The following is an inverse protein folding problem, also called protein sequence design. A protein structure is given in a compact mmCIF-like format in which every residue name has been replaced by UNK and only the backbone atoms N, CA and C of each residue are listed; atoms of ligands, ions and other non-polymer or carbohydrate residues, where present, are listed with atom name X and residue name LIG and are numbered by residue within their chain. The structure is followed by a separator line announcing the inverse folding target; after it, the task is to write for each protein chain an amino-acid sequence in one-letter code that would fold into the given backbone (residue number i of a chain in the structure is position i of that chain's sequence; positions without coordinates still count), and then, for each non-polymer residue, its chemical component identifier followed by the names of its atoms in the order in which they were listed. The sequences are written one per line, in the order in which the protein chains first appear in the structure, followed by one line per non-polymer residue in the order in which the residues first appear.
data_IF_157813973675
#
_entry.id   IF_157813973675
#
_cell.length_a   1.000
_cell.length_b   1.000
_cell.length_c   1.000
_cell.angle_alpha   90.00
_cell.angle_beta   90.00
_cell.angle_gamma   90.00
#
_symmetry.space_group_name_H-M   'P 1'
#
loop_
_entity.id
_entity.type
_entity.pdbx_description
1 polymer ?
#
# COMPACT_ATOMS: atom_id res chain seq x y z
N UNK A 1 13.99 -34.49 -69.00
CA UNK A 1 12.84 -34.19 -67.94
C UNK A 1 11.50 -33.01 -68.64
N UNK A 2 10.55 -33.34 -68.48
CA UNK A 2 9.89 -32.85 -69.74
C UNK A 2 9.19 -31.67 -69.06
N UNK A 3 8.83 -30.52 -69.11
CA UNK A 3 8.56 -29.29 -68.94
C UNK A 3 6.72 -29.31 -69.12
N UNK A 4 6.26 -30.59 -68.50
CA UNK A 4 4.83 -30.52 -67.95
C UNK A 4 4.25 -31.14 -67.05
N UNK A 5 4.12 -29.70 -66.27
CA UNK A 5 3.35 -29.69 -64.93
C UNK A 5 3.27 -28.27 -64.13
N UNK A 6 3.23 -27.49 -64.67
CA UNK A 6 2.79 -25.97 -64.11
C UNK A 6 1.52 -25.95 -64.48
N UNK A 7 0.44 -26.27 -64.19
CA UNK A 7 -1.17 -26.47 -64.01
C UNK A 7 -1.04 -24.90 -63.14
N UNK A 8 -0.93 -24.10 -64.11
CA UNK A 8 -1.17 -22.52 -63.00
C UNK A 8 -2.96 -22.73 -63.29
N UNK A 9 -3.69 -22.87 -61.90
CA UNK A 9 -5.41 -22.67 -62.23
C UNK A 9 -5.61 -21.65 -62.00
N UNK A 10 -5.73 -20.70 -63.27
CA UNK A 10 -6.70 -19.75 -63.46
C UNK A 10 -8.36 -19.54 -63.16
N UNK A 11 -8.87 -19.59 -61.92
CA UNK A 11 -9.87 -19.57 -60.83
C UNK A 11 -10.68 -18.04 -61.36
N UNK A 12 -11.76 -17.91 -62.69
CA UNK A 12 -12.03 -16.82 -62.98
C UNK A 12 -12.22 -16.05 -61.51
N UNK A 13 -12.47 -14.68 -61.42
CA UNK A 13 -12.70 -13.98 -60.06
C UNK A 13 -14.53 -14.04 -60.16
N UNK A 14 -15.19 -14.38 -58.90
CA UNK A 14 -16.24 -14.88 -58.59
C UNK A 14 -17.45 -13.15 -58.38
N UNK A 15 -17.60 -12.94 -58.87
CA UNK A 15 -18.86 -12.22 -58.85
C UNK A 15 -19.31 -11.43 -57.00
N UNK A 16 -19.69 -10.69 -56.73
CA UNK A 16 -20.18 -10.21 -55.72
C UNK A 16 -21.19 -10.97 -54.99
N UNK A 17 -21.78 -11.07 -55.73
CA UNK A 17 -23.24 -12.07 -55.57
C UNK A 17 -23.11 -13.03 -55.09
N UNK A 18 -22.16 -14.23 -55.61
CA UNK A 18 -22.12 -15.61 -55.40
C UNK A 18 -21.14 -15.49 -54.25
N UNK A 19 -20.22 -14.47 -54.07
CA UNK A 19 -19.28 -14.28 -52.63
C UNK A 19 -19.96 -14.18 -51.60
N UNK A 20 -21.53 -13.83 -51.58
CA UNK A 20 -22.27 -13.78 -50.32
C UNK A 20 -23.17 -14.75 -50.08
N UNK A 21 -22.73 -15.98 -50.66
CA UNK A 21 -23.31 -17.34 -50.71
C UNK A 21 -22.03 -18.65 -50.63
N UNK A 22 -21.05 -17.76 -50.29
CA UNK A 22 -19.58 -18.78 -49.50
C UNK A 22 -19.68 -19.19 -48.36
N UNK A 23 -19.25 -20.08 -47.96
CA UNK A 23 -19.09 -20.78 -46.32
C UNK A 23 -18.51 -19.69 -45.74
N UNK A 24 -17.36 -18.71 -46.62
CA UNK A 24 -16.53 -17.89 -45.80
C UNK A 24 -16.87 -16.82 -45.17
N UNK A 25 -18.13 -16.19 -46.35
CA UNK A 25 -18.97 -15.17 -45.88
C UNK A 25 -19.77 -15.38 -45.07
N UNK A 26 -20.51 -16.51 -44.85
CA UNK A 26 -21.63 -16.90 -43.76
C UNK A 26 -21.23 -17.08 -42.30
N UNK A 27 -19.51 -17.99 -42.14
CA UNK A 27 -18.56 -17.78 -41.02
C UNK A 27 -18.52 -16.66 -40.73
N UNK A 28 -18.29 -15.66 -41.26
CA UNK A 28 -17.58 -14.49 -41.14
C UNK A 28 -18.83 -13.51 -40.62
N UNK A 29 -20.24 -13.22 -40.64
CA UNK A 29 -21.23 -12.87 -40.88
C UNK A 29 -21.85 -13.43 -39.03
N UNK A 30 -21.72 -15.08 -39.04
CA UNK A 30 -21.67 -15.53 -37.76
C UNK A 30 -20.71 -15.49 -36.69
N UNK A 31 -19.52 -14.82 -36.97
CA UNK A 31 -18.46 -14.59 -35.90
C UNK A 31 -18.84 -13.27 -35.11
N UNK A 32 -19.51 -12.48 -36.80
CA UNK A 32 -20.15 -11.00 -36.04
C UNK A 32 -20.97 -10.80 -35.16
N UNK A 33 -22.54 -11.96 -35.45
CA UNK A 33 -23.09 -11.22 -34.75
C UNK A 33 -23.21 -12.37 -33.74
N UNK A 34 -21.91 -12.95 -32.98
CA UNK A 34 -21.95 -13.85 -31.91
C UNK A 34 -21.78 -12.76 -30.68
N UNK A 35 -22.98 -13.39 -29.52
CA UNK A 35 -23.30 -11.75 -28.26
C UNK A 35 -22.42 -12.91 -27.00
N UNK A 36 -22.33 -13.69 -27.46
CA UNK A 36 -21.19 -14.52 -25.94
C UNK A 36 -19.91 -14.95 -26.03
N UNK A 37 -19.31 -13.98 -25.95
CA UNK A 37 -17.76 -13.76 -25.92
C UNK A 37 -16.95 -12.62 -25.43
N UNK A 38 -16.20 -12.20 -24.43
CA UNK A 38 -15.58 -10.91 -24.13
C UNK A 38 -14.87 -10.03 -24.51
N UNK A 39 -14.34 -10.82 -25.53
CA UNK A 39 -13.66 -10.24 -27.22
C UNK A 39 -14.33 -10.25 -28.50
N UNK A 40 -15.18 -8.78 -28.70
CA UNK A 40 -15.20 -9.02 -30.00
C UNK A 40 -14.33 -8.21 -30.67
N UNK A 41 -14.05 -9.34 -32.04
CA UNK A 41 -12.80 -8.71 -32.75
C UNK A 41 -13.52 -8.15 -33.48
N UNK A 42 -12.93 -6.79 -33.99
CA UNK A 42 -13.47 -5.96 -35.21
C UNK A 42 -12.81 -7.14 -36.46
N UNK A 43 -13.79 -7.53 -37.18
CA UNK A 43 -13.09 -7.62 -38.43
C UNK A 43 -12.30 -6.29 -38.86
N UNK A 44 -10.98 -7.22 -39.22
CA UNK A 44 -10.32 -6.40 -39.75
C UNK A 44 -10.86 -5.11 -40.68
N UNK A 45 -10.88 -3.89 -40.22
CA UNK A 45 -11.63 -2.76 -40.85
C UNK A 45 -11.09 -2.92 -42.76
N UNK A 46 -11.57 -3.18 -43.54
CA UNK A 46 -10.55 -2.60 -44.86
C UNK A 46 -9.64 -1.82 -45.07
N UNK A 47 -8.93 -1.87 -45.20
CA UNK A 47 -7.24 -0.98 -44.87
C UNK A 47 -7.65 0.40 -45.99
N UNK A 48 -8.52 0.06 -47.20
CA UNK A 48 -8.42 0.74 -48.19
C UNK A 48 -9.95 1.50 -47.67
N UNK A 49 -10.94 1.10 -46.84
CA UNK A 49 -11.98 2.47 -46.39
C UNK A 49 -12.12 2.09 -45.02
N UNK A 50 -11.64 3.73 -44.12
CA UNK A 50 -11.46 3.85 -43.11
C UNK A 50 -13.06 3.72 -42.59
N UNK A 51 -13.21 2.95 -41.22
CA UNK A 51 -14.18 3.04 -40.48
C UNK A 51 -15.36 4.08 -40.81
N UNK A 52 -16.54 4.51 -41.13
CA UNK A 52 -16.83 5.53 -40.99
C UNK A 52 -17.47 6.21 -39.94
N UNK A 53 -17.08 5.20 -38.33
CA UNK A 53 -17.13 5.71 -37.17
C UNK A 53 -15.76 6.54 -36.97
N UNK A 54 -14.81 6.88 -37.63
CA UNK A 54 -13.78 7.55 -37.43
C UNK A 54 -13.44 8.53 -38.17
N UNK A 55 -14.30 9.35 -37.23
CA UNK A 55 -14.38 10.92 -37.89
C UNK A 55 -13.47 11.78 -38.27
N UNK A 56 -12.20 11.32 -37.88
CA UNK A 56 -10.95 12.13 -38.40
C UNK A 56 -10.73 12.11 -39.69
N UNK A 57 -10.96 10.93 -40.54
CA UNK A 57 -11.11 10.75 -42.20
C UNK A 57 -12.10 11.40 -43.15
N UNK A 58 -12.83 12.10 -42.13
CA UNK A 58 -14.20 12.65 -43.00
C UNK A 58 -14.63 13.62 -42.35
N UNK A 59 -13.46 14.28 -41.81
CA UNK A 59 -13.63 15.95 -41.77
C UNK A 59 -13.31 16.75 -42.64
N UNK A 60 -14.22 18.01 -42.93
CA UNK A 60 -13.86 19.04 -43.84
C UNK A 60 -12.40 19.84 -43.83
N UNK A 61 -11.68 20.40 -44.87
CA UNK A 61 -10.51 20.80 -44.23
C UNK A 61 -10.49 22.13 -43.54
N UNK A 62 -11.59 22.68 -43.56
CA UNK A 62 -11.76 24.02 -42.67
C UNK A 62 -12.20 23.54 -41.25
N UNK A 63 -12.48 22.10 -40.79
CA UNK A 63 -12.57 21.63 -39.40
C UNK A 63 -11.46 20.86 -38.93
N UNK A 64 -10.92 20.52 -40.00
CA UNK A 64 -9.49 19.78 -39.70
C UNK A 64 -8.71 20.58 -38.72
N UNK A 65 -8.38 22.26 -38.52
CA UNK A 65 -7.52 23.06 -38.16
C UNK A 65 -8.62 23.90 -37.50
N UNK A 66 -8.12 24.27 -36.04
CA UNK A 66 -8.95 25.22 -35.21
C UNK A 66 -8.32 26.95 -35.92
N UNK A 67 -9.33 27.41 -36.83
CA UNK A 67 -9.01 29.19 -37.50
C UNK A 67 -9.26 29.71 -36.39
N UNK A 68 -9.98 29.50 -35.43
CA UNK A 68 -10.63 30.83 -34.91
C UNK A 68 -9.08 30.84 -33.06
N UNK A 69 -8.48 31.58 -33.21
CA UNK A 69 -7.36 31.74 -32.21
C UNK A 69 -7.98 32.18 -31.02
N UNK A 70 -9.06 32.66 -31.13
CA UNK A 70 -9.76 33.74 -29.89
C UNK A 70 -10.90 32.51 -29.54
N UNK A 71 -11.29 31.47 -29.84
CA UNK A 71 -12.12 30.11 -29.45
C UNK A 71 -10.83 29.39 -28.32
N UNK A 72 -9.75 29.38 -28.79
CA UNK A 72 -8.77 28.19 -28.33
C UNK A 72 -7.85 28.98 -27.27
N UNK A 73 -7.81 30.44 -27.57
CA UNK A 73 -7.60 30.96 -26.35
C UNK A 73 -8.27 30.87 -24.73
N UNK A 74 -9.69 31.37 -25.21
CA UNK A 74 -11.06 31.48 -24.34
C UNK A 74 -10.73 30.11 -23.55
N UNK A 75 -10.89 29.10 -24.09
CA UNK A 75 -10.61 27.23 -23.82
C UNK A 75 -9.75 27.19 -23.04
N UNK A 76 -8.43 27.64 -23.26
CA UNK A 76 -7.17 27.88 -22.47
C UNK A 76 -7.74 28.28 -20.79
N UNK A 77 -7.82 29.85 -21.14
CA UNK A 77 -8.32 30.32 -19.72
C UNK A 77 -9.58 29.95 -19.17
N UNK A 78 -10.54 28.77 -19.89
CA UNK A 78 -11.32 28.51 -18.90
C UNK A 78 -10.60 26.92 -18.19
N UNK A 79 -9.84 26.07 -18.73
CA UNK A 79 -8.99 25.11 -18.53
C UNK A 79 -8.55 25.70 -17.04
N UNK A 80 -7.83 26.65 -17.42
CA UNK A 80 -6.48 27.09 -16.30
C UNK A 80 -7.37 27.76 -14.90
N UNK A 81 -8.98 28.19 -15.46
CA UNK A 81 -9.53 28.59 -14.01
C UNK A 81 -9.92 27.29 -13.43
N UNK A 82 -10.73 26.03 -14.35
CA UNK A 82 -10.87 24.88 -13.78
C UNK A 82 -10.04 23.65 -12.58
N UNK A 83 -8.80 24.01 -13.57
CA UNK A 83 -7.76 23.45 -12.52
C UNK A 83 -7.26 24.14 -11.27
N UNK A 84 -7.75 25.86 -11.01
CA UNK A 84 -7.50 26.17 -10.29
C UNK A 84 -8.41 26.12 -9.55
N UNK A 85 -9.74 26.19 -9.54
CA UNK A 85 -10.83 25.85 -8.69
C UNK A 85 -10.92 24.41 -8.31
N UNK A 86 -10.48 23.14 -8.97
CA UNK A 86 -10.44 21.87 -8.58
C UNK A 86 -9.40 21.89 -7.45
N UNK A 87 -7.84 22.87 -7.56
CA UNK A 87 -7.26 22.35 -6.31
C UNK A 87 -7.34 23.39 -5.58
N UNK A 88 -8.36 24.26 -5.45
CA UNK A 88 -8.77 24.93 -4.22
C UNK A 88 -10.13 24.60 -3.61
N UNK A 89 -10.81 23.81 -4.16
CA UNK A 89 -11.50 22.56 -3.63
C UNK A 89 -11.28 21.65 -2.62
N UNK A 90 -10.07 20.71 -3.66
CA UNK A 90 -9.21 19.65 -2.63
C UNK A 90 -8.17 20.07 -1.35
N UNK A 91 -8.19 21.47 -1.43
CA UNK A 91 -7.40 21.79 -0.32
C UNK A 91 -8.34 22.35 0.93
N UNK A 92 -9.80 22.61 0.29
CA UNK A 92 -10.79 23.59 0.85
C UNK A 92 -11.20 21.55 1.90
N UNK A 93 -11.25 21.07 1.28
CA UNK A 93 -11.70 19.31 1.55
C UNK A 93 -11.20 18.80 2.48
N UNK A 94 -9.42 19.04 1.92
CA UNK A 94 -8.61 18.30 3.53
C UNK A 94 -8.43 19.31 4.72
N UNK A 95 -8.50 20.32 4.60
CA UNK A 95 -8.53 21.17 5.72
C UNK A 95 -10.19 21.02 6.63
N UNK A 96 -11.36 20.80 5.85
CA UNK A 96 -12.25 20.12 6.60
C UNK A 96 -12.45 18.98 6.83
N UNK A 97 -11.91 18.29 6.10
CA UNK A 97 -11.75 16.51 6.77
C UNK A 97 -10.62 16.77 8.07
N UNK A 98 -9.35 17.50 8.00
CA UNK A 98 -8.88 17.35 8.96
C UNK A 98 -9.02 18.12 10.28
N UNK A 99 -9.91 18.99 10.49
CA UNK A 99 -10.87 19.75 11.39
C UNK A 99 -11.94 19.09 11.74
N UNK A 100 -12.75 18.58 11.08
CA UNK A 100 -13.43 17.13 11.89
C UNK A 100 -12.76 16.14 12.37
N UNK A 101 -11.58 15.33 11.91
CA UNK A 101 -11.15 14.58 13.14
C UNK A 101 -10.56 14.74 14.11
N UNK A 102 -10.18 16.58 14.30
CA UNK A 102 -9.61 17.25 15.10
C UNK A 102 -10.79 17.10 16.43
N UNK A 103 -11.70 17.38 15.92
CA UNK A 103 -12.99 17.74 16.88
C UNK A 103 -13.53 16.55 17.14
N UNK A 104 -13.28 15.18 16.40
CA UNK A 104 -13.72 14.03 16.61
C UNK A 104 -13.06 13.59 18.01
N UNK A 105 -11.82 13.63 17.60
CA UNK A 105 -10.63 12.72 18.65
C UNK A 105 -10.19 14.05 20.53
N UNK A 106 -11.43 15.40 19.90
CA UNK A 106 -11.76 16.25 21.43
C UNK A 106 -12.69 15.28 21.69
N UNK A 107 -14.32 15.78 21.27
CA UNK A 107 -15.23 15.16 21.59
C UNK A 107 -14.75 13.70 22.18
N UNK A 108 -14.11 12.64 22.09
CA UNK A 108 -13.88 11.63 22.55
C UNK A 108 -12.95 11.49 23.60
N UNK A 109 -12.01 12.30 23.94
CA UNK A 109 -11.16 12.57 25.27
C UNK A 109 -11.96 13.10 26.21
N UNK A 110 -12.81 14.05 25.66
CA UNK A 110 -13.89 14.54 26.98
C UNK A 110 -14.92 13.62 27.08
N UNK A 111 -15.31 13.17 26.41
CA UNK A 111 -16.27 11.88 26.63
C UNK A 111 -15.66 10.71 27.56
N UNK A 112 -14.31 10.46 27.49
CA UNK A 112 -13.04 9.64 28.41
C UNK A 112 -12.98 10.06 29.60
N UNK A 113 -12.88 11.56 29.19
CA UNK A 113 -12.68 12.07 30.70
C UNK A 113 -13.62 12.11 32.15
N UNK A 114 -15.20 12.69 31.34
CA UNK A 114 -15.87 12.86 31.92
C UNK A 114 -16.36 11.18 32.74
N UNK A 115 -16.37 9.73 30.99
CA UNK A 115 -16.41 8.75 32.06
C UNK A 115 -15.29 8.27 32.97
N UNK A 116 -13.94 8.77 33.09
CA UNK A 116 -13.13 8.52 34.08
C UNK A 116 -13.64 8.59 35.26
N UNK A 117 -14.30 10.24 35.45
CA UNK A 117 -14.02 11.29 36.30
C UNK A 117 -14.90 10.21 37.36
N UNK A 118 -16.32 9.95 36.19
CA UNK A 118 -17.27 9.35 37.33
C UNK A 118 -17.13 7.47 37.67
N UNK A 119 -15.98 7.11 37.23
CA UNK A 119 -15.81 5.91 37.35
C UNK A 119 -14.56 5.90 38.83
N UNK A 120 -13.84 7.22 39.16
CA UNK A 120 -12.53 7.13 39.86
C UNK A 120 -12.97 8.04 41.15
N UNK A 121 -14.41 8.36 41.21
CA UNK A 121 -14.80 8.84 42.75
C UNK A 121 -14.46 8.12 43.95
N UNK A 122 -14.47 6.94 44.11
CA UNK A 122 -13.88 5.50 44.85
C UNK A 122 -12.37 4.79 44.87
N UNK A 123 -11.60 5.30 44.15
CA UNK A 123 -10.19 4.68 43.94
C UNK A 123 -9.43 5.59 45.23
N UNK A 124 -8.79 4.59 46.02
CA UNK A 124 -7.96 5.37 47.49
C UNK A 124 -6.71 5.98 46.47
N UNK A 125 -5.50 6.96 47.10
CA UNK A 125 -4.63 7.66 45.86
C UNK A 125 -3.62 6.78 46.27
N UNK A 126 -3.29 5.73 45.15
CA UNK A 126 -2.26 4.90 44.93
C UNK A 126 -1.13 5.82 45.04
N UNK A 127 0.07 5.66 45.44
CA UNK A 127 1.27 6.98 44.78
C UNK A 127 1.70 6.34 43.36
N UNK A 128 1.63 7.27 42.63
CA UNK A 128 1.81 6.66 40.98
C UNK A 128 3.59 6.21 40.42
N UNK A 129 3.63 6.17 41.75
CA UNK A 129 5.46 5.38 41.29
C UNK A 129 5.25 3.42 41.15
N UNK A 130 5.89 3.30 40.54
CA UNK A 130 5.86 1.72 40.19
C UNK A 130 6.85 1.04 41.18
N UNK A 131 8.10 1.82 41.57
CA UNK A 131 9.15 1.29 42.00
C UNK A 131 9.20 1.83 43.70
N UNK A 132 9.13 1.35 44.61
CA UNK A 132 9.83 2.08 46.16
C UNK A 132 11.77 2.34 46.31
N UNK A 133 11.38 3.57 46.61
CA UNK A 133 13.11 3.90 46.39
C UNK A 133 13.29 3.29 48.08
N UNK A 134 12.56 3.24 49.22
CA UNK A 134 13.32 3.42 50.76
C UNK A 134 13.40 1.53 50.66
N UNK A 135 12.48 0.49 50.09
CA UNK A 135 12.63 -0.77 49.76
C UNK A 135 12.79 -1.77 49.20
N UNK A 136 13.23 -0.74 47.75
CA UNK A 136 14.62 -1.12 46.60
C UNK A 136 13.27 -1.87 46.11
N UNK A 137 12.80 -2.03 46.25
CA UNK A 137 11.95 -3.10 45.56
C UNK A 137 10.14 -2.88 44.53
N UNK A 138 9.96 -3.46 43.54
CA UNK A 138 8.83 -3.09 42.81
C UNK A 138 7.73 -3.24 43.35
N UNK A 139 6.77 -2.62 43.49
CA UNK A 139 5.58 -2.87 44.18
C UNK A 139 4.21 -4.22 43.64
N UNK A 140 3.79 -4.77 43.84
CA UNK A 140 2.69 -5.45 43.70
C UNK A 140 1.80 -5.36 42.72
N UNK A 141 1.71 -4.65 41.74
CA UNK A 141 1.15 -3.77 41.12
C UNK A 141 1.53 -4.16 39.51
N UNK A 142 0.27 -3.97 38.50
CA UNK A 142 0.82 -4.41 36.84
C UNK A 142 1.47 -3.47 36.59
N UNK A 143 1.71 -1.89 36.89
CA UNK A 143 2.64 -1.35 36.20
C UNK A 143 4.04 -1.28 37.48
N UNK A 144 3.88 -1.90 38.30
CA UNK A 144 5.33 -2.80 38.75
C UNK A 144 6.00 -3.92 38.52
N UNK A 145 5.29 -4.75 37.91
CA UNK A 145 5.55 -5.79 36.96
C UNK A 145 5.88 -5.14 35.49
N UNK A 146 5.42 -4.25 34.72
CA UNK A 146 5.85 -3.62 33.38
C UNK A 146 6.97 -3.03 33.53
N UNK A 147 7.50 -2.59 34.62
CA UNK A 147 8.60 -1.44 34.89
C UNK A 147 9.56 -2.61 35.14
N UNK A 148 9.27 -3.73 36.49
CA UNK A 148 10.68 -4.76 36.05
C UNK A 148 10.93 -5.54 35.01
N UNK A 149 9.91 -5.99 34.04
CA UNK A 149 9.72 -7.04 32.58
C UNK A 149 11.25 -5.62 31.86
N UNK A 150 10.35 -4.62 31.42
CA UNK A 150 11.19 -3.32 31.04
C UNK A 150 12.71 -3.13 31.46
N UNK A 151 13.20 -3.21 32.57
CA UNK A 151 14.25 -2.95 33.34
C UNK A 151 15.42 -4.20 33.35
N UNK A 152 15.02 -5.44 33.37
CA UNK A 152 15.23 -6.52 33.54
C UNK A 152 15.36 -6.97 31.57
N UNK A 153 14.31 -6.35 30.95
CA UNK A 153 14.76 -6.42 29.33
C UNK A 153 16.10 -5.18 29.00
N UNK A 154 16.21 -4.12 29.86
CA UNK A 154 17.71 -3.23 29.63
C UNK A 154 18.82 -3.87 29.81
N UNK A 155 19.21 -4.66 30.82
CA UNK A 155 20.16 -5.10 31.81
C UNK A 155 20.46 -6.66 30.61
N UNK A 156 19.63 -7.44 30.14
CA UNK A 156 19.61 -8.17 29.15
C UNK A 156 20.76 -7.44 27.75
N UNK A 157 19.89 -6.75 27.33
CA UNK A 157 20.66 -6.01 26.01
C UNK A 157 21.96 -5.28 26.24
N UNK A 158 21.94 -4.78 27.26
CA UNK A 158 23.72 -4.49 28.23
C UNK A 158 24.22 -5.81 27.69
N UNK A 159 24.32 -6.35 28.43
CA UNK A 159 25.14 -7.54 28.84
C UNK A 159 25.48 -8.33 27.45
N UNK A 160 24.30 -8.31 26.20
CA UNK A 160 24.31 -9.13 25.18
C UNK A 160 25.26 -8.22 24.63
N UNK A 161 25.29 -6.44 24.65
CA UNK A 161 26.08 -5.76 23.42
C UNK A 161 27.44 -5.67 24.60
N UNK A 162 27.59 -6.41 25.50
CA UNK A 162 29.05 -6.37 25.65
C UNK A 162 29.75 -7.40 25.63
N UNK A 163 29.07 -8.83 25.09
CA UNK A 163 29.18 -9.72 24.95
C UNK A 163 29.81 -9.20 23.49
N UNK A 164 28.61 -8.49 22.51
CA UNK A 164 28.92 -8.46 21.29
C UNK A 164 30.06 -7.84 21.02
N UNK A 165 30.51 -7.07 21.61
CA UNK A 165 31.66 -5.47 21.91
C UNK A 165 32.54 -6.29 21.82
N UNK A 166 32.72 -7.20 23.32
CA UNK A 166 34.07 -7.97 23.43
C UNK A 166 34.80 -8.96 22.58
N UNK A 167 33.44 -9.32 21.74
CA UNK A 167 33.83 -10.79 20.73
C UNK A 167 34.53 -9.57 19.32
N UNK A 168 33.87 -8.69 18.64
CA UNK A 168 34.21 -8.13 17.79
C UNK A 168 35.58 -7.16 17.93
N UNK A 169 35.95 -6.71 19.49
CA UNK A 169 36.94 -5.99 19.50
C UNK A 169 38.44 -6.80 19.59
N UNK A 170 38.25 -8.50 19.65
CA UNK A 170 39.14 -8.98 20.08
C UNK A 170 38.96 -10.22 18.81
N UNK A 171 39.04 -9.96 17.76
CA UNK A 171 39.39 -10.90 16.60
C UNK A 171 40.36 -11.79 16.07
N UNK A 172 41.39 -11.53 17.21
CA UNK A 172 42.46 -12.41 17.34
C UNK A 172 42.11 -13.82 18.30
N UNK A 173 41.20 -13.53 18.97
CA UNK A 173 40.82 -14.80 19.97
C UNK A 173 41.47 -14.93 21.14
N UNK A 174 42.57 -13.87 21.50
CA UNK A 174 43.08 -14.06 22.71
C UNK A 174 43.15 -12.85 23.63
N UNK A 175 43.55 -12.60 24.49
CA UNK A 175 43.67 -11.66 25.52
C UNK A 175 44.98 -11.14 25.62
N UNK A 176 44.73 -9.49 24.84
CA UNK A 176 46.30 -9.46 25.02
C UNK A 176 47.01 -8.90 26.06
N UNK A 177 46.36 -8.95 27.39
CA UNK A 177 46.92 -8.87 28.67
C UNK A 177 47.95 -10.11 29.20
N UNK A 178 47.81 -10.98 28.78
CA UNK A 178 47.92 -12.19 29.27
C UNK A 178 48.49 -13.42 28.22
N UNK A 179 47.66 -13.07 27.09
CA UNK A 179 48.37 -13.90 25.75
C UNK A 179 47.14 -15.48 26.35
N UNK A 180 46.40 -15.82 27.06
CA UNK A 180 45.88 -16.68 26.80
C UNK A 180 43.89 -16.89 25.99
N UNK A 181 43.67 -17.73 25.51
CA UNK A 181 42.80 -17.86 24.48
C UNK A 181 41.61 -17.40 25.42
N UNK A 182 41.11 -16.27 24.49
CA UNK A 182 39.49 -15.80 25.09
C UNK A 182 38.51 -16.77 25.36
N UNK A 183 37.82 -17.03 26.53
CA UNK A 183 37.04 -17.83 26.69
C UNK A 183 35.51 -16.96 26.67
N UNK A 184 34.76 -16.99 25.71
CA UNK A 184 33.54 -16.77 25.88
C UNK A 184 32.59 -16.94 26.86
N UNK A 185 32.68 -17.89 27.67
CA UNK A 185 31.74 -18.62 28.82
C UNK A 185 32.02 -18.05 29.39
N UNK A 186 32.96 -16.86 29.80
CA UNK A 186 33.09 -16.29 31.28
C UNK A 186 32.46 -15.28 31.24
N UNK A 187 31.84 -14.82 30.34
CA UNK A 187 30.82 -13.79 30.80
C UNK A 187 28.88 -14.51 30.68
N UNK A 188 28.69 -14.06 31.85
CA UNK A 188 27.63 -14.82 32.18
C UNK A 188 26.32 -13.77 31.31
N UNK A 189 25.73 -14.03 30.54
CA UNK A 189 24.42 -13.43 29.94
C UNK A 189 23.40 -13.67 31.36
N UNK A 190 22.77 -12.66 31.25
CA UNK A 190 21.13 -13.22 32.02
C UNK A 190 20.24 -13.70 31.18
N UNK A 191 19.57 -14.92 31.59
CA UNK A 191 18.58 -15.40 31.14
C UNK A 191 17.17 -14.28 30.78
N UNK A 192 16.87 -14.26 28.93
CA UNK A 192 16.03 -13.34 28.77
C UNK A 192 14.71 -13.36 29.60
N UNK A 193 14.35 -12.28 29.88
CA UNK A 193 13.13 -11.92 30.53
C UNK A 193 11.85 -12.29 30.31
N UNK A 194 11.19 -12.31 31.13
CA UNK A 194 10.04 -13.45 30.74
C UNK A 194 9.01 -12.52 31.51
N UNK A 195 7.43 -12.03 30.80
CA UNK A 195 6.74 -11.21 31.59
C UNK A 195 6.39 -11.83 32.14
N UNK A 196 5.84 -11.71 33.32
CA UNK A 196 4.48 -12.65 34.81
C UNK A 196 3.84 -12.46 33.86
N UNK A 197 2.96 -13.29 34.95
CA UNK A 197 1.59 -14.39 34.26
C UNK A 197 0.31 -12.99 34.18
N UNK A 198 0.12 -12.24 35.11
CA UNK A 198 -0.50 -11.16 34.93
C UNK A 198 -0.36 -9.96 34.16
N UNK A 199 0.97 -9.63 33.51
CA UNK A 199 1.18 -8.58 32.48
C UNK A 199 1.13 -9.45 30.99
N UNK A 200 1.43 -10.60 31.24
CA UNK A 200 0.97 -11.47 29.82
C UNK A 200 -0.58 -11.30 29.56
N UNK A 201 -1.50 -11.64 30.74
CA UNK A 201 -3.05 -11.75 30.60
C UNK A 201 -2.94 -10.18 30.22
N UNK A 202 -2.81 -9.34 31.14
CA UNK A 202 -3.26 -7.69 30.64
C UNK A 202 -2.99 -7.86 29.21
N UNK A 203 -1.80 -7.93 28.70
CA UNK A 203 -1.69 -7.80 27.68
C UNK A 203 -2.26 -8.01 26.14
N UNK A 204 -2.73 -9.74 26.28
CA UNK A 204 -4.03 -10.23 25.22
C UNK A 204 -5.07 -10.11 25.61
N UNK A 205 -5.62 -9.02 26.52
CA UNK A 205 -6.72 -8.68 27.36
C UNK A 205 -6.72 -7.12 26.65
N UNK A 206 -5.75 -6.69 25.75
CA UNK A 206 -5.83 -5.45 25.04
C UNK A 206 -5.76 -4.07 26.07
N UNK A 207 -5.79 -4.74 27.43
CA UNK A 207 -5.45 -3.31 28.70
C UNK A 207 -4.35 -2.76 28.39
N UNK A 208 -3.13 -3.75 27.95
CA UNK A 208 -1.61 -2.82 27.97
C UNK A 208 -1.46 -2.95 26.22
N UNK A 209 -0.73 -1.60 25.88
CA UNK A 209 0.33 -1.86 24.40
C UNK A 209 1.13 -2.74 24.63
N UNK A 210 1.76 -3.88 23.68
CA UNK A 210 2.93 -4.26 23.75
C UNK A 210 4.19 -3.20 23.45
#
# INVERSE_FOLDING_TARGET
MSEDDMVVRNIKPVPRDVQRTTKDYTEKSRLEGRVESYYHQPTVADIITPDPSNKLAFLKESERFRTDFASEYKEQKQNQRQEEERIRQIKLERQIDRENKHWEDVLQRQDKEVKSAMTHVTKKNDSGASYDPVTLEYRDTLDGDRLRFYDEGKEFRKEVRKLHLYKNINPNGYNPINGEPLQYSDMPIPDKPHPSQRLEEAQQQGRIKR
#
